data_IF_100056788796
#
_entry.id   IF_100056788796
#
_cell.length_a   1.000
_cell.length_b   1.000
_cell.length_c   1.000
_cell.angle_alpha   90.00
_cell.angle_beta   90.00
_cell.angle_gamma   90.00
#
_symmetry.space_group_name_H-M   'P 1'
#
loop_
_entity.id
_entity.type
_entity.pdbx_description
1 polymer ?
#
# COMPACT_ATOMS: atom_id res chain seq x y z
N UNK A 1 0.15 0.90 9.45
CA UNK A 1 -1.35 0.74 10.83
C UNK A 1 -1.87 0.23 11.17
N UNK A 2 -2.06 -0.85 11.10
CA UNK A 2 -2.89 -2.33 12.08
C UNK A 2 -1.81 -2.26 13.16
N UNK A 3 -0.40 -2.60 12.85
CA UNK A 3 0.54 -2.60 13.70
C UNK A 3 0.42 -1.68 15.11
N UNK A 4 0.20 -0.50 14.80
CA UNK A 4 -0.09 0.48 15.67
C UNK A 4 -1.17 0.44 16.87
N UNK A 5 -2.28 0.41 16.16
CA UNK A 5 -3.58 -0.17 16.25
C UNK A 5 -3.73 -1.09 17.40
N UNK A 6 -2.64 -2.62 16.94
CA UNK A 6 -2.80 -3.20 18.28
C UNK A 6 -2.14 -2.62 19.12
N UNK A 7 -1.27 -2.05 19.72
CA UNK A 7 -0.66 -1.08 20.75
C UNK A 7 -1.57 -0.31 21.24
N UNK A 8 -2.78 0.09 20.65
CA UNK A 8 -4.11 0.72 21.14
C UNK A 8 -5.21 0.65 21.81
N UNK A 9 -5.40 -0.88 21.21
CA UNK A 9 -6.99 -1.96 22.11
C UNK A 9 -6.25 -2.64 23.25
N UNK A 10 -5.07 -2.21 23.61
CA UNK A 10 -4.87 -3.17 24.83
C UNK A 10 -4.01 -4.35 25.10
N UNK A 11 -4.22 -5.01 23.24
CA UNK A 11 -3.28 -6.27 23.27
C UNK A 11 -1.84 -6.48 23.63
N UNK A 12 -1.54 -5.54 23.43
CA UNK A 12 -0.05 -4.93 24.24
C UNK A 12 -0.11 -5.79 25.72
N UNK A 13 -0.68 -6.05 26.16
CA UNK A 13 -0.75 -6.20 27.81
C UNK A 13 -0.90 -7.57 27.79
N UNK A 14 -0.16 -8.37 26.39
CA UNK A 14 0.18 -10.05 26.63
C UNK A 14 1.66 -9.76 25.72
N UNK A 15 2.39 -10.01 26.67
CA UNK A 15 3.94 -9.88 26.50
C UNK A 15 4.66 -9.67 25.23
N UNK A 16 3.99 -10.71 23.96
CA UNK A 16 3.94 -10.17 23.02
C UNK A 16 3.19 -11.01 21.84
N UNK A 17 2.37 -10.44 20.79
CA UNK A 17 1.31 -11.03 20.05
C UNK A 17 2.28 -12.26 19.45
N UNK A 18 1.64 -13.44 19.82
CA UNK A 18 2.06 -14.58 18.68
C UNK A 18 2.07 -14.80 17.46
N UNK A 19 2.83 -15.39 16.55
CA UNK A 19 3.41 -15.82 15.65
C UNK A 19 1.90 -15.25 14.41
N UNK A 20 1.17 -15.82 15.11
CA UNK A 20 -0.25 -16.06 14.17
C UNK A 20 -0.98 -14.33 14.12
N UNK A 21 -0.93 -13.87 15.24
CA UNK A 21 -1.56 -12.37 15.41
C UNK A 21 -0.37 -11.76 14.94
N UNK A 22 0.89 -11.53 14.91
CA UNK A 22 1.12 -10.95 14.03
C UNK A 22 1.67 -11.28 12.41
N UNK A 23 1.37 -12.14 12.15
CA UNK A 23 0.56 -12.49 10.18
C UNK A 23 -0.79 -11.79 9.75
N UNK A 24 -1.47 -11.84 11.05
CA UNK A 24 -3.37 -11.01 10.85
C UNK A 24 -3.00 -9.57 10.40
N UNK A 25 -1.83 -9.13 11.24
CA UNK A 25 -1.15 -7.61 11.10
C UNK A 25 -0.64 -7.09 10.21
N UNK A 26 0.41 -7.79 9.49
CA UNK A 26 1.43 -7.96 7.85
C UNK A 26 0.24 -7.99 7.57
N UNK A 27 0.29 -6.78 6.49
CA UNK A 27 -0.59 -6.32 5.52
C UNK A 27 0.45 -6.30 4.34
N UNK A 28 1.70 -6.81 4.45
CA UNK A 28 2.45 -7.05 3.68
C UNK A 28 2.21 -8.16 2.76
N UNK A 29 2.23 -9.01 3.35
CA UNK A 29 2.24 -10.39 2.87
C UNK A 29 0.80 -11.11 2.74
N UNK A 30 0.20 -11.62 1.71
CA UNK A 30 1.45 -10.79 0.03
C UNK A 30 1.06 -9.73 -0.06
N UNK A 31 2.30 -9.00 -0.29
CA UNK A 31 1.78 -7.72 -1.06
C UNK A 31 0.83 -7.93 -1.98
N UNK A 32 -0.29 -6.62 -2.22
CA UNK A 32 -1.30 -6.31 -3.46
C UNK A 32 -0.53 -5.88 -4.08
N UNK A 33 -1.35 -6.18 -5.53
CA UNK A 33 -1.01 -5.56 -6.28
C UNK A 33 -2.13 -4.51 -6.73
N UNK A 34 -1.95 -3.44 -6.50
CA UNK A 34 -3.00 -1.94 -6.57
C UNK A 34 -3.02 -1.97 -8.36
N UNK A 35 -2.17 -2.00 -8.95
CA UNK A 35 -1.81 -2.20 -10.67
C UNK A 35 -3.08 -2.93 -10.99
N UNK A 36 -3.17 -4.02 -10.65
CA UNK A 36 -3.66 -5.18 -11.26
C UNK A 36 -5.16 -5.39 -11.13
N UNK A 37 -5.82 -4.68 -9.45
CA UNK A 37 -6.80 -4.61 -9.48
C UNK A 37 -7.53 -3.47 -9.98
N UNK A 38 -6.68 -2.34 -10.30
CA UNK A 38 -7.29 -1.10 -10.92
C UNK A 38 -7.88 -1.60 -12.51
N UNK A 39 -6.78 -2.40 -13.52
CA UNK A 39 -6.78 -2.88 -14.74
C UNK A 39 -8.30 -3.41 -14.41
N UNK A 40 -7.92 -4.56 -13.67
CA UNK A 40 -9.59 -5.23 -13.71
C UNK A 40 -10.52 -4.81 -13.38
N UNK A 41 -10.58 -3.28 -12.90
CA UNK A 41 -11.53 -2.48 -12.60
C UNK A 41 -12.17 -1.56 -13.67
N UNK A 42 -11.52 -1.39 -15.03
CA UNK A 42 -11.21 -0.69 -16.06
C UNK A 42 -10.58 0.64 -15.80
N UNK A 43 -9.68 0.82 -14.87
CA UNK A 43 -8.89 1.83 -14.65
C UNK A 43 -7.52 1.88 -14.84
N UNK A 44 -7.23 2.79 -15.69
CA UNK A 44 -5.63 2.83 -16.26
C UNK A 44 -5.00 2.80 -15.03
N UNK A 45 -3.92 2.18 -14.78
CA UNK A 45 -2.75 2.13 -13.31
C UNK A 45 -1.23 1.94 -14.00
N UNK A 46 -0.99 2.73 -12.89
CA UNK A 46 0.74 2.51 -12.89
C UNK A 46 1.27 2.65 -11.70
N UNK A 47 2.73 2.03 -11.08
CA UNK A 47 3.45 1.86 -10.74
C UNK A 47 4.86 2.69 -10.67
N UNK A 48 4.99 3.71 -9.54
CA UNK A 48 6.43 4.32 -9.48
C UNK A 48 7.04 4.06 -8.23
N UNK A 49 8.11 3.73 -8.75
CA UNK A 49 9.29 4.14 -7.51
C UNK A 49 10.45 5.26 -7.32
N UNK A 50 10.15 5.99 -8.02
CA UNK A 50 10.89 7.29 -8.39
C UNK A 50 10.17 8.57 -8.07
N UNK A 51 10.30 10.15 -7.92
CA UNK A 51 9.71 10.93 -7.84
C UNK A 51 9.56 11.34 -9.41
N UNK A 52 10.24 11.32 -10.44
CA UNK A 52 10.48 11.34 -11.72
C UNK A 52 9.51 10.73 -12.63
N UNK A 53 9.04 9.40 -12.27
CA UNK A 53 8.16 8.41 -12.34
C UNK A 53 6.98 8.68 -11.91
N UNK A 54 6.76 9.22 -10.91
CA UNK A 54 5.45 9.54 -10.20
C UNK A 54 4.93 10.95 -10.78
N UNK A 55 5.79 11.86 -11.39
CA UNK A 55 5.56 13.56 -11.85
C UNK A 55 4.98 12.99 -13.19
N UNK A 56 5.92 12.16 -13.95
CA UNK A 56 5.49 11.43 -15.71
C UNK A 56 4.04 11.22 -15.27
N UNK A 57 3.61 9.90 -14.77
CA UNK A 57 2.36 9.53 -14.22
C UNK A 57 1.37 10.65 -14.32
N UNK A 58 1.75 11.43 -12.93
CA UNK A 58 0.87 12.56 -12.65
C UNK A 58 0.04 13.59 -14.24
N UNK A 59 1.52 13.74 -14.70
CA UNK A 59 1.36 14.85 -15.85
C UNK A 59 0.45 13.70 -16.82
N UNK A 60 0.42 12.75 -17.31
CA UNK A 60 -0.67 11.87 -18.18
C UNK A 60 -2.09 11.79 -17.30
N UNK A 61 -1.54 11.46 -16.18
CA UNK A 61 -3.05 10.86 -15.71
C UNK A 61 -3.71 12.68 -15.91
N UNK A 62 -3.63 13.73 -15.44
CA UNK A 62 -3.79 15.02 -15.50
C UNK A 62 -4.39 15.22 -16.83
N UNK A 63 -3.52 15.37 -18.11
CA UNK A 63 -4.04 15.57 -19.43
C UNK A 63 -5.25 14.50 -19.94
N UNK A 64 -5.29 13.20 -19.46
CA UNK A 64 -6.91 12.41 -20.00
C UNK A 64 -7.51 12.89 -18.83
N UNK A 65 -8.86 12.12 -19.48
CA UNK A 65 -9.97 12.34 -18.84
C UNK A 65 -10.64 11.08 -18.38
N UNK A 66 -11.42 10.79 -17.09
CA UNK A 66 -11.02 9.77 -15.82
C UNK A 66 -10.48 9.43 -14.84
N UNK A 67 -10.81 8.35 -14.37
CA UNK A 67 -10.02 7.99 -13.24
C UNK A 67 -8.72 7.12 -13.81
N UNK A 68 -7.46 7.63 -12.84
CA UNK A 68 -6.28 6.53 -13.17
C UNK A 68 -5.82 6.65 -11.80
N UNK A 69 -5.06 5.50 -11.51
CA UNK A 69 -4.47 4.93 -9.63
C UNK A 69 -3.28 4.76 -10.50
N UNK A 70 -2.28 5.65 -10.15
CA UNK A 70 -0.62 5.58 -9.51
C UNK A 70 -0.31 4.84 -7.76
N UNK A 71 0.30 4.07 -8.09
CA UNK A 71 1.00 2.94 -7.16
C UNK A 71 2.36 3.92 -6.46
N UNK A 72 2.64 4.52 -5.86
CA UNK A 72 4.05 5.08 -4.94
C UNK A 72 4.35 3.77 -4.14
N UNK A 73 5.26 3.28 -4.83
CA UNK A 73 6.00 2.62 -3.71
C UNK A 73 6.92 3.27 -2.96
N UNK A 74 6.39 3.05 -1.49
CA UNK A 74 7.77 3.87 -0.49
C UNK A 74 8.39 2.53 0.20
N UNK A 75 9.57 3.01 0.49
CA UNK A 75 10.53 1.87 1.54
C UNK A 75 10.12 1.99 2.44
N UNK A 76 9.70 0.54 3.66
CA UNK A 76 9.54 0.49 4.56
C UNK A 76 10.18 1.24 5.66
N UNK A 77 9.99 2.33 6.46
CA UNK A 77 11.22 2.90 7.40
C UNK A 77 11.60 1.42 8.95
N UNK A 78 10.78 0.71 8.74
CA UNK A 78 10.71 -0.38 9.44
C UNK A 78 11.68 -1.55 8.88
N UNK A 79 13.01 -1.76 8.89
CA UNK A 79 13.79 -3.00 8.35
C UNK A 79 12.99 -3.89 9.26
#
# INVERSE_FOLDING_TARGET
ILRIELQRVGAASVKAPGPKAMELLDLGSPTLDFVRIAEGMGVPARRAFTIEELTTALTEAFAEPGPHLIEVVIPSLAG
#
